data_IF_818870038367
#
_entry.id   IF_818870038367
#
_cell.length_a   1.000
_cell.length_b   1.000
_cell.length_c   1.000
_cell.angle_alpha   90.00
_cell.angle_beta   90.00
_cell.angle_gamma   90.00
#
_symmetry.space_group_name_H-M   'P 1'
#
loop_
_entity.id
_entity.type
_entity.pdbx_description
1 polymer ?
#
# COMPACT_ATOMS: atom_id res chain seq x y z
N UNK A 1 13.94 -43.39 -16.26
CA UNK A 1 14.21 -42.52 -17.13
C UNK A 1 12.91 -41.48 -16.65
N UNK A 2 13.33 -40.04 -15.66
CA UNK A 2 12.14 -39.47 -15.37
C UNK A 2 12.17 -38.24 -16.42
N UNK A 3 11.06 -38.43 -16.95
CA UNK A 3 10.81 -37.04 -18.08
C UNK A 3 11.19 -36.14 -17.60
N UNK A 4 11.85 -35.34 -18.46
CA UNK A 4 12.22 -33.84 -17.57
C UNK A 4 10.81 -33.09 -18.16
N UNK A 5 10.67 -32.74 -16.53
CA UNK A 5 9.87 -31.34 -16.62
C UNK A 5 10.15 -29.81 -17.60
N UNK A 6 10.12 -30.25 -19.00
CA UNK A 6 9.88 -28.97 -19.89
C UNK A 6 9.83 -27.75 -19.41
N UNK A 7 10.67 -27.18 -19.33
CA UNK A 7 10.93 -25.63 -18.73
C UNK A 7 9.83 -24.78 -19.71
N UNK A 8 9.01 -24.32 -18.90
CA UNK A 8 7.82 -23.92 -20.01
C UNK A 8 8.27 -22.79 -20.68
N UNK A 9 7.85 -22.31 -22.03
CA UNK A 9 8.33 -21.33 -22.47
C UNK A 9 8.24 -20.04 -21.53
N UNK A 10 9.42 -19.14 -21.19
CA UNK A 10 9.51 -17.98 -21.07
C UNK A 10 8.45 -17.21 -21.56
N UNK A 11 7.37 -16.35 -20.47
CA UNK A 11 6.63 -15.65 -20.99
C UNK A 11 6.89 -13.98 -21.33
N UNK A 12 6.40 -14.08 -22.51
CA UNK A 12 6.92 -12.59 -23.11
C UNK A 12 5.84 -11.59 -22.47
N UNK A 13 6.21 -10.76 -21.78
CA UNK A 13 5.74 -9.67 -20.91
C UNK A 13 6.19 -7.85 -21.35
N UNK A 14 4.93 -7.15 -21.86
CA UNK A 14 5.09 -5.72 -21.84
C UNK A 14 4.95 -5.06 -21.11
N UNK A 15 5.29 -4.33 -20.27
CA UNK A 15 5.30 -2.92 -19.38
C UNK A 15 5.06 -2.14 -19.58
N UNK A 16 4.43 -0.96 -18.71
CA UNK A 16 3.97 0.38 -19.31
C UNK A 16 4.09 0.98 -17.84
N UNK A 17 4.57 1.97 -17.96
CA UNK A 17 4.15 3.06 -16.72
C UNK A 17 5.81 2.84 -15.59
N UNK A 18 5.64 3.80 -14.12
CA UNK A 18 6.47 4.09 -13.12
C UNK A 18 6.99 2.80 -13.01
N UNK A 19 6.16 1.72 -12.99
CA UNK A 19 7.43 0.32 -12.02
C UNK A 19 8.17 -0.28 -13.19
N UNK A 20 7.77 0.58 -14.54
CA UNK A 20 8.29 -0.49 -16.05
C UNK A 20 10.29 -1.19 -15.52
N UNK A 21 10.86 -0.14 -15.17
CA UNK A 21 12.00 0.18 -14.69
C UNK A 21 12.91 -1.52 -13.74
N UNK A 22 12.01 -1.40 -12.63
CA UNK A 22 11.85 -2.44 -11.17
C UNK A 22 11.44 -3.39 -12.16
N UNK A 23 10.16 -3.57 -12.39
CA UNK A 23 9.52 -4.92 -12.90
C UNK A 23 10.63 -5.89 -14.09
N UNK A 24 11.14 -4.97 -14.75
CA UNK A 24 11.87 -5.13 -15.99
C UNK A 24 12.97 -5.81 -15.07
N UNK A 25 13.19 -5.35 -14.76
CA UNK A 25 15.04 -6.12 -13.94
C UNK A 25 14.15 -7.08 -12.98
N UNK A 26 13.62 -7.03 -12.13
CA UNK A 26 13.16 -8.02 -11.26
C UNK A 26 12.64 -9.69 -12.70
N UNK A 27 12.01 -9.41 -13.76
CA UNK A 27 11.42 -10.07 -14.35
C UNK A 27 12.37 -11.26 -15.44
N UNK A 28 13.39 -10.35 -16.28
CA UNK A 28 14.61 -10.78 -16.33
C UNK A 28 15.06 -11.39 -15.41
N UNK A 29 15.80 -11.16 -13.92
CA UNK A 29 16.40 -12.23 -12.84
C UNK A 29 15.94 -13.23 -12.77
N UNK A 30 14.56 -13.43 -13.75
CA UNK A 30 13.76 -14.48 -13.20
C UNK A 30 13.32 -15.53 -14.86
N UNK A 31 14.29 -14.83 -15.66
CA UNK A 31 14.42 -15.84 -17.27
C UNK A 31 12.29 -15.33 -17.67
N UNK A 32 12.50 -14.24 -17.57
CA UNK A 32 10.82 -13.76 -18.53
C UNK A 32 11.53 -13.00 -19.72
N UNK A 33 10.30 -13.08 -20.54
CA UNK A 33 11.29 -12.41 -21.70
C UNK A 33 10.63 -10.76 -22.14
N UNK A 34 11.36 -9.93 -22.49
CA UNK A 34 10.18 -8.24 -22.50
C UNK A 34 9.99 -7.93 -24.30
N UNK A 35 8.83 -7.98 -24.47
CA UNK A 35 8.23 -7.41 -26.01
C UNK A 35 8.49 -5.90 -25.63
N UNK A 36 8.34 -5.42 -27.06
CA UNK A 36 8.45 -4.17 -27.05
C UNK A 36 9.18 -3.26 -25.91
N UNK A 37 9.89 -3.09 -25.56
CA UNK A 37 10.16 -2.38 -24.53
C UNK A 37 11.02 -0.89 -25.05
N UNK A 38 10.75 0.03 -24.43
CA UNK A 38 10.77 1.63 -24.87
C UNK A 38 12.19 1.59 -24.96
N UNK A 39 12.93 2.74 -25.97
CA UNK A 39 13.71 2.81 -26.35
C UNK A 39 14.71 2.80 -24.62
N UNK A 40 14.24 3.88 -23.94
CA UNK A 40 14.87 4.02 -21.99
C UNK A 40 15.02 2.93 -21.51
N UNK A 41 14.23 1.62 -22.01
CA UNK A 41 14.28 0.30 -21.55
C UNK A 41 15.54 -0.68 -22.32
N UNK A 42 15.51 -0.40 -23.46
CA UNK A 42 16.56 -0.85 -24.11
C UNK A 42 17.77 -1.20 -24.38
N UNK A 43 18.02 0.85 -23.56
CA UNK A 43 19.12 0.49 -23.24
C UNK A 43 19.85 1.08 -21.84
N UNK A 44 18.82 0.86 -21.02
CA UNK A 44 19.18 0.43 -19.45
C UNK A 44 19.23 -1.22 -19.19
N UNK A 45 18.67 -1.86 -20.01
CA UNK A 45 19.20 -3.47 -20.00
C UNK A 45 19.80 -4.15 -21.35
N UNK A 46 20.13 -3.21 -22.20
CA UNK A 46 21.27 -4.01 -23.41
C UNK A 46 19.97 -4.90 -24.21
N UNK A 47 18.58 -4.56 -24.18
CA UNK A 47 17.51 -5.80 -24.83
C UNK A 47 17.60 -4.78 -26.18
N UNK A 48 17.40 -5.82 -26.96
CA UNK A 48 17.28 -5.52 -28.24
C UNK A 48 15.44 -5.60 -28.21
N UNK A 49 15.22 -4.57 -29.43
CA UNK A 49 14.19 -4.43 -29.90
C UNK A 49 13.26 -5.52 -29.98
N UNK A 50 12.34 -6.47 -29.58
CA UNK A 50 11.69 -7.56 -30.13
C UNK A 50 9.74 -7.25 -29.70
N UNK A 51 9.43 -7.75 -31.41
CA UNK A 51 8.13 -7.26 -31.70
C UNK A 51 7.07 -8.17 -30.90
N UNK A 52 7.67 -9.57 -30.63
CA UNK A 52 6.47 -10.50 -30.64
C UNK A 52 5.04 -10.11 -29.52
N UNK A 53 4.20 -10.60 -30.15
CA UNK A 53 3.09 -10.78 -29.04
C UNK A 53 3.41 -10.58 -27.64
N UNK A 54 2.66 -10.34 -26.65
CA UNK A 54 2.86 -10.18 -25.46
C UNK A 54 1.75 -11.24 -24.94
N UNK A 55 2.32 -12.15 -23.89
CA UNK A 55 1.35 -12.96 -23.08
C UNK A 55 0.69 -12.29 -22.49
N UNK A 56 1.79 -10.96 -21.29
CA UNK A 56 1.03 -10.65 -20.12
C UNK A 56 1.49 -8.79 -20.36
N UNK A 57 0.19 -7.94 -20.52
CA UNK A 57 0.91 -6.61 -20.40
C UNK A 57 0.76 -6.24 -18.65
N UNK A 58 1.68 -5.42 -18.58
CA UNK A 58 1.29 -4.66 -17.47
C UNK A 58 1.71 -3.43 -17.38
N UNK A 59 0.91 -2.70 -17.46
CA UNK A 59 0.50 -0.92 -16.94
C UNK A 59 0.52 -0.38 -15.61
N UNK A 60 0.49 0.57 -15.45
CA UNK A 60 0.01 1.32 -13.95
C UNK A 60 -1.47 1.05 -14.17
N UNK A 61 -1.80 0.95 -13.00
CA UNK A 61 -3.38 1.88 -12.45
C UNK A 61 -2.95 2.84 -12.56
N UNK A 62 -4.75 3.77 -12.33
CA UNK A 62 -5.10 5.24 -12.64
C UNK A 62 -4.18 6.23 -11.67
N UNK A 63 -4.06 5.68 -10.66
CA UNK A 63 -4.22 5.99 -9.09
C UNK A 63 -2.51 5.90 -8.94
N UNK A 64 -1.71 5.31 -9.78
CA UNK A 64 -0.54 4.97 -9.85
C UNK A 64 0.23 4.13 -8.54
N UNK A 65 -0.78 3.65 -7.65
CA UNK A 65 -0.77 3.19 -6.64
C UNK A 65 -0.57 1.36 -6.65
N UNK A 66 -0.34 1.74 -8.01
CA UNK A 66 0.29 -0.28 -8.54
C UNK A 66 0.39 -0.13 -10.25
N UNK A 67 -0.26 -1.48 -10.22
CA UNK A 67 -0.37 -1.96 -11.61
C UNK A 67 -1.75 -2.99 -12.14
N UNK A 68 -1.88 -2.56 -13.10
CA UNK A 68 -3.19 -3.63 -13.89
C UNK A 68 -1.76 -4.66 -14.58
N UNK A 69 -2.63 -6.05 -14.46
CA UNK A 69 -2.06 -7.30 -15.39
C UNK A 69 -3.25 -7.56 -15.74
N UNK A 70 -2.94 -7.69 -17.72
CA UNK A 70 -4.25 -8.43 -18.12
C UNK A 70 -3.15 -9.78 -19.30
N UNK A 71 -4.38 -10.25 -19.54
CA UNK A 71 -3.27 -11.38 -20.20
C UNK A 71 -3.49 -12.93 -19.80
N UNK A 72 -3.04 -14.29 -20.24
CA UNK A 72 -2.68 -15.59 -19.95
C UNK A 72 -3.09 -15.85 -18.62
N UNK A 73 -4.32 -16.32 -17.98
CA UNK A 73 -4.38 -16.67 -16.92
C UNK A 73 -3.03 -17.51 -15.95
N UNK A 74 -2.64 -19.27 -16.75
CA UNK A 74 -1.42 -19.39 -15.93
C UNK A 74 -0.05 -18.65 -15.78
N UNK A 75 0.04 -17.60 -17.03
CA UNK A 75 1.23 -17.14 -16.90
C UNK A 75 1.08 -15.72 -15.89
N UNK A 76 0.02 -15.22 -15.82
CA UNK A 76 -0.05 -13.78 -14.74
C UNK A 76 -0.61 -14.69 -13.40
N UNK A 77 -0.89 -15.97 -12.76
CA UNK A 77 -0.78 -16.89 -11.55
C UNK A 77 0.68 -16.71 -11.41
N UNK A 78 1.74 -17.18 -11.99
CA UNK A 78 2.87 -17.52 -12.21
C UNK A 78 3.73 -16.31 -11.73
N UNK A 79 3.22 -15.28 -12.53
CA UNK A 79 4.00 -13.94 -12.02
C UNK A 79 3.43 -13.37 -11.04
N UNK A 80 2.32 -13.42 -10.68
CA UNK A 80 1.42 -13.02 -8.91
C UNK A 80 2.18 -13.91 -7.98
N UNK A 81 2.43 -15.05 -8.34
CA UNK A 81 3.64 -15.60 -7.48
C UNK A 81 5.02 -15.45 -7.32
N UNK A 82 5.37 -15.10 -8.27
CA UNK A 82 6.58 -14.29 -8.34
C UNK A 82 7.18 -13.19 -7.67
N UNK A 83 6.07 -12.24 -7.57
CA UNK A 83 5.69 -10.68 -7.10
C UNK A 83 5.23 -10.86 -5.51
N UNK A 84 4.30 -12.08 -5.29
CA UNK A 84 4.25 -12.41 -3.63
C UNK A 84 5.47 -12.70 -2.94
N UNK A 85 5.89 -13.59 -3.55
CA UNK A 85 7.56 -13.90 -3.07
C UNK A 85 8.76 -12.55 -2.96
N UNK A 86 8.62 -11.63 -3.52
CA UNK A 86 9.47 -10.55 -3.79
C UNK A 86 8.84 -9.30 -3.00
N UNK A 87 7.93 -8.95 -2.70
CA UNK A 87 6.70 -8.13 -2.37
C UNK A 87 6.19 -8.62 -1.38
N UNK A 88 6.44 -7.74 -0.47
CA UNK A 88 5.88 -8.45 0.92
C UNK A 88 4.43 -8.11 1.14
N UNK A 89 4.04 -6.33 1.08
CA UNK A 89 2.81 -6.01 1.50
C UNK A 89 1.82 -5.94 0.02
N UNK A 90 2.77 -6.57 -0.97
CA UNK A 90 1.42 -6.52 -2.15
C UNK A 90 0.28 -6.95 -1.88
N UNK A 91 -0.42 -6.21 -2.48
CA UNK A 91 -2.38 -6.92 -2.37
C UNK A 91 -2.55 -7.25 -3.68
N UNK A 92 -3.42 -7.97 -4.12
CA UNK A 92 -3.88 -8.45 -5.46
C UNK A 92 -5.56 -8.68 -5.37
N UNK A 93 -6.32 -8.39 -6.35
CA UNK A 93 -7.34 -8.59 -6.30
C UNK A 93 -8.29 -8.75 -7.74
N UNK A 94 -9.37 -9.05 -8.52
CA UNK A 94 -9.53 -9.08 -9.83
C UNK A 94 -9.77 -7.07 -10.26
N UNK A 95 -9.63 -7.22 -11.35
CA UNK A 95 -9.85 -5.68 -12.04
C UNK A 95 -11.45 -5.65 -12.37
N UNK A 96 -11.51 -4.28 -11.50
CA UNK A 96 -12.88 -3.93 -11.92
C UNK A 96 -13.89 -4.78 -11.04
N UNK A 97 -13.44 -5.49 -9.85
CA UNK A 97 -14.14 -5.83 -8.65
C UNK A 97 -14.45 -4.49 -7.77
N UNK A 98 -15.83 -4.48 -7.63
CA UNK A 98 -16.72 -3.32 -6.94
C UNK A 98 -17.16 -3.81 -5.34
N UNK A 99 -16.20 -3.59 -4.26
CA UNK A 99 -16.67 -4.17 -2.83
C UNK A 99 -17.63 -3.66 -2.52
N UNK A 100 -17.82 -2.23 -2.76
CA UNK A 100 -18.97 -1.45 -2.12
C UNK A 100 -20.30 -1.76 -2.80
N UNK A 101 -20.48 -2.79 -3.45
CA UNK A 101 -21.77 -3.21 -3.98
C UNK A 101 -22.62 -3.88 -3.13
N UNK A 102 -21.22 -4.49 -1.85
CA UNK A 102 -22.10 -5.33 -1.09
C UNK A 102 -22.10 -4.07 0.50
N UNK A 103 -23.11 -4.14 1.76
CA UNK A 103 -22.98 -3.13 2.84
C UNK A 103 -21.90 -3.83 3.67
N UNK A 104 -21.64 -3.07 4.49
CA UNK A 104 -20.30 -3.13 5.43
C UNK A 104 -20.42 -4.15 6.22
N UNK A 105 -19.97 -5.11 6.09
CA UNK A 105 -20.03 -6.31 6.95
C UNK A 105 -20.63 -7.51 5.92
N UNK A 106 -20.92 -7.50 4.76
CA UNK A 106 -22.00 -8.47 3.97
C UNK A 106 -21.10 -8.73 2.87
N UNK A 107 -19.81 -8.00 2.78
CA UNK A 107 -18.57 -8.15 2.01
C UNK A 107 -18.20 -9.77 2.25
N UNK A 108 -18.04 -10.43 3.36
CA UNK A 108 -17.36 -10.89 3.93
C UNK A 108 -17.99 -12.25 4.42
N UNK A 109 -19.54 -11.88 4.02
CA UNK A 109 -20.49 -13.20 4.03
C UNK A 109 -20.92 -13.66 3.10
N UNK A 110 -20.62 -13.04 1.46
CA UNK A 110 -21.26 -13.05 0.24
C UNK A 110 -19.87 -12.97 -0.72
N UNK A 111 -19.30 -13.88 -0.58
CA UNK A 111 -17.73 -13.85 -1.39
C UNK A 111 -17.49 -14.90 -2.68
N UNK A 112 -18.45 -15.48 -2.73
CA UNK A 112 -19.06 -16.27 -3.97
C UNK A 112 -18.42 -15.67 -5.64
N UNK A 113 -18.69 -14.70 -5.41
CA UNK A 113 -18.46 -14.04 -6.51
C UNK A 113 -16.84 -13.50 -6.64
N UNK A 114 -16.16 -12.91 -5.61
CA UNK A 114 -14.67 -12.93 -5.64
C UNK A 114 -14.03 -14.20 -5.86
N UNK A 115 -14.65 -15.36 -5.54
CA UNK A 115 -13.74 -16.32 -5.22
C UNK A 115 -14.14 -17.06 -6.62
N UNK A 116 -15.01 -16.90 -7.30
CA UNK A 116 -15.04 -17.20 -8.77
C UNK A 116 -14.96 -16.61 -9.56
N UNK A 117 -14.58 -15.30 -9.53
CA UNK A 117 -13.57 -14.50 -10.82
C UNK A 117 -12.55 -14.85 -10.11
N UNK A 118 -11.66 -14.80 -8.99
CA UNK A 118 -10.38 -16.06 -8.80
C UNK A 118 -10.83 -16.77 -9.45
N UNK A 119 -11.60 -18.00 -9.34
CA UNK A 119 -10.99 -19.22 -9.30
C UNK A 119 -11.45 -19.44 -10.90
N UNK A 120 -12.38 -18.55 -11.84
CA UNK A 120 -12.52 -18.56 -13.32
C UNK A 120 -11.86 -19.29 -14.28
N UNK A 121 -12.70 -20.21 -15.38
CA UNK A 121 -11.67 -21.13 -16.18
C UNK A 121 -11.47 -20.11 -17.44
N UNK A 122 -11.52 -18.84 -17.47
CA UNK A 122 -11.42 -18.13 -18.46
C UNK A 122 -9.63 -17.62 -19.11
N UNK A 123 -9.19 -18.22 -20.49
CA UNK A 123 -8.04 -18.17 -20.46
C UNK A 123 -7.50 -16.81 -20.67
N UNK A 124 -7.95 -15.58 -20.59
CA UNK A 124 -7.64 -14.83 -20.07
C UNK A 124 -7.96 -14.18 -18.50
N UNK A 125 -6.78 -13.37 -18.13
CA UNK A 125 -8.13 -12.50 -16.68
C UNK A 125 -6.86 -11.48 -16.78
N UNK A 126 -7.91 -10.76 -16.30
CA UNK A 126 -7.54 -9.08 -15.54
C UNK A 126 -7.33 -8.96 -14.03
N UNK A 127 -5.75 -8.58 -13.56
CA UNK A 127 -5.74 -8.57 -12.10
C UNK A 127 -5.26 -6.99 -12.10
N UNK A 128 -6.03 -6.46 -10.71
CA UNK A 128 -5.34 -5.19 -10.23
C UNK A 128 -4.14 -5.62 -8.58
N UNK A 129 -3.36 -4.98 -8.77
CA UNK A 129 -2.57 -5.35 -8.17
C UNK A 129 -1.86 -3.65 -7.70
N UNK A 130 -2.14 -3.95 -6.00
CA UNK A 130 -1.46 -2.77 -5.11
C UNK A 130 -0.02 -2.55 -4.37
N UNK A 131 0.64 -1.53 -4.62
CA UNK A 131 1.79 -1.57 -3.95
C UNK A 131 1.60 -0.49 -2.89
N UNK A 132 1.56 -0.98 -1.40
CA UNK A 132 1.89 0.06 -0.26
C UNK A 132 3.39 0.01 -0.41
N UNK A 133 3.53 0.71 0.85
CA UNK A 133 5.07 1.20 0.83
C UNK A 133 6.29 0.58 1.01
N UNK A 134 6.64 -0.76 1.69
CA UNK A 134 7.49 -1.93 1.38
C UNK A 134 7.61 -2.69 0.14
N UNK A 135 6.45 -2.28 -0.78
CA UNK A 135 6.14 -3.33 -1.87
C UNK A 135 7.21 -1.84 -3.02
N UNK A 136 6.95 -0.85 -2.60
CA UNK A 136 7.55 0.71 -3.40
C UNK A 136 8.76 0.47 -3.14
N UNK A 137 9.27 0.65 -1.54
CA UNK A 137 10.50 0.40 -1.23
C UNK A 137 11.63 -0.30 -2.10
N UNK A 138 11.18 -1.68 -1.95
CA UNK A 138 11.64 -3.00 -2.61
C UNK A 138 11.99 -2.87 -4.26
N UNK A 139 10.75 -2.00 -4.53
CA UNK A 139 10.69 -2.02 -6.42
C UNK A 139 11.72 -0.49 -6.64
N UNK A 140 11.84 0.21 -5.30
CA UNK A 140 13.14 1.55 -5.65
C UNK A 140 14.50 1.24 -5.59
N UNK A 141 14.38 -0.10 -4.86
CA UNK A 141 15.93 -0.80 -4.59
C UNK A 141 16.06 -1.45 -5.75
N UNK A 142 15.08 -2.12 -6.26
CA UNK A 142 15.74 -2.84 -7.52
C UNK A 142 15.70 -1.97 -9.13
N UNK A 143 15.41 -1.13 -8.62
CA UNK A 143 15.46 0.00 -9.56
C UNK A 143 16.93 0.68 -9.48
N UNK A 144 17.46 1.20 -8.24
CA UNK A 144 18.59 1.62 -8.00
C UNK A 144 19.90 0.62 -8.80
N UNK A 145 19.63 -0.37 -9.01
CA UNK A 145 20.46 -1.34 -9.11
C UNK A 145 21.04 -1.02 -10.62
N UNK A 146 19.75 -0.60 -11.43
CA UNK A 146 19.93 -0.12 -12.75
C UNK A 146 20.00 1.60 -13.41
N UNK A 147 19.88 2.32 -12.21
CA UNK A 147 19.48 4.12 -12.42
C UNK A 147 19.79 4.52 -11.40
N UNK A 148 20.36 5.48 -11.14
CA UNK A 148 19.87 6.65 -10.49
C UNK A 148 18.78 6.61 -9.88
N UNK A 149 18.16 6.50 -8.42
CA UNK A 149 17.06 6.28 -8.18
C UNK A 149 16.72 6.91 -6.96
N UNK A 150 15.81 8.11 -6.54
CA UNK A 150 16.29 8.64 -5.28
C UNK A 150 15.04 7.82 -3.82
N UNK A 151 15.29 7.60 -2.70
CA UNK A 151 14.63 7.31 -1.86
C UNK A 151 13.13 7.62 -2.05
N UNK A 152 12.24 6.33 -1.82
CA UNK A 152 10.42 6.38 -2.58
C UNK A 152 10.74 7.32 -3.56
N UNK A 153 10.74 6.77 -4.70
CA UNK A 153 10.61 7.22 -6.04
C UNK A 153 9.70 6.62 -6.60
N UNK A 154 8.63 5.91 -6.34
CA UNK A 154 7.80 5.03 -6.80
C UNK A 154 6.97 6.29 -6.51
N UNK A 155 6.67 6.67 -4.86
CA UNK A 155 5.66 7.19 -4.18
C UNK A 155 5.72 8.78 -4.67
N UNK A 156 6.88 9.54 -4.92
CA UNK A 156 7.33 11.18 -5.30
C UNK A 156 7.27 10.77 -6.58
N UNK A 157 7.27 9.40 -7.78
CA UNK A 157 6.69 9.90 -8.83
C UNK A 157 4.93 10.16 -9.29
N UNK A 158 4.42 9.87 -8.42
CA UNK A 158 2.79 10.28 -7.98
C UNK A 158 2.61 11.11 -7.87
N UNK A 159 3.31 12.00 -6.93
CA UNK A 159 3.64 13.46 -7.09
C UNK A 159 3.97 13.69 -7.39
N UNK A 160 4.88 14.06 -7.97
CA UNK A 160 5.81 15.08 -9.04
C UNK A 160 7.01 14.65 -9.48
N UNK A 161 6.42 13.90 -11.21
CA UNK A 161 7.13 13.37 -11.98
C UNK A 161 8.54 14.00 -12.25
N UNK A 162 8.11 15.34 -12.61
CA UNK A 162 9.36 16.25 -13.04
C UNK A 162 10.45 16.04 -12.33
N UNK A 163 9.84 16.48 -11.23
CA UNK A 163 11.17 16.97 -10.22
C UNK A 163 11.77 15.72 -9.61
N UNK A 164 11.32 14.58 -9.17
CA UNK A 164 12.17 13.24 -9.02
C UNK A 164 12.82 13.06 -10.71
N UNK A 165 12.62 13.24 -11.79
CA UNK A 165 13.50 13.32 -13.40
C UNK A 165 14.73 14.03 -12.81
N UNK A 166 14.68 15.22 -12.48
CA UNK A 166 15.73 16.08 -12.68
C UNK A 166 16.21 16.12 -11.18
N UNK A 167 15.88 15.62 -10.47
CA UNK A 167 16.61 15.18 -9.14
C UNK A 167 17.65 13.90 -9.53
N UNK A 168 17.05 13.15 -10.12
CA UNK A 168 17.47 11.82 -10.39
C UNK A 168 19.05 12.03 -11.89
N UNK A 169 18.67 13.20 -12.40
CA UNK A 169 19.62 13.69 -13.67
C UNK A 169 20.84 14.24 -12.20
N UNK A 170 20.40 15.08 -11.50
CA UNK A 170 21.63 16.12 -10.85
C UNK A 170 21.93 14.69 -9.90
N UNK A 171 21.94 13.78 -9.54
CA UNK A 171 22.44 12.48 -8.68
C UNK A 171 23.25 11.83 -9.60
N UNK A 172 22.84 11.55 -11.23
CA UNK A 172 24.14 11.23 -11.29
C UNK A 172 25.12 11.99 -12.02
N UNK A 173 25.07 13.04 -11.96
CA UNK A 173 25.98 14.10 -12.74
C UNK A 173 26.83 14.20 -10.95
N UNK A 174 26.37 13.81 -9.71
CA UNK A 174 26.97 14.82 -8.55
C UNK A 174 26.52 13.24 -7.51
N UNK A 175 27.25 12.03 -7.63
CA UNK A 175 26.54 11.20 -6.64
C UNK A 175 26.46 11.19 -5.09
N UNK A 176 28.04 11.99 -5.23
CA UNK A 176 28.27 12.74 -3.86
C UNK A 176 27.31 13.39 -3.19
N UNK A 177 26.24 14.25 -3.92
CA UNK A 177 25.31 14.74 -2.93
C UNK A 177 23.80 14.13 -2.74
N UNK A 178 23.75 12.84 -3.36
CA UNK A 178 22.75 11.83 -3.13
C UNK A 178 21.70 12.78 -1.93
N UNK A 179 22.75 11.98 -0.68
CA UNK A 179 21.37 12.22 0.38
C UNK A 179 21.20 13.30 0.62
N UNK A 180 21.86 14.10 0.68
CA UNK A 180 21.58 16.00 0.33
C UNK A 180 19.87 16.11 -0.36
N UNK A 181 20.13 15.93 -1.55
CA UNK A 181 19.21 15.86 -2.57
C UNK A 181 17.89 15.20 -2.89
N UNK A 182 17.87 14.07 -1.95
CA UNK A 182 16.66 13.36 -1.30
C UNK A 182 16.07 14.24 -0.05
N UNK A 183 16.83 14.65 0.57
CA UNK A 183 16.25 15.27 2.02
C UNK A 183 15.59 16.53 1.60
N UNK A 184 16.61 17.10 0.49
CA UNK A 184 15.89 18.19 0.19
C UNK A 184 14.50 18.23 -0.81
N UNK A 185 14.59 17.12 -1.56
CA UNK A 185 13.44 16.65 -2.25
C UNK A 185 11.68 16.40 -1.23
N UNK A 186 12.35 15.61 -0.72
CA UNK A 186 11.27 15.14 0.51
C UNK A 186 10.46 16.24 1.08
N UNK A 187 11.38 16.94 1.54
CA UNK A 187 11.29 18.16 2.20
C UNK A 187 10.33 19.02 1.20
N UNK A 188 11.18 19.89 0.22
CA UNK A 188 9.92 20.68 -0.76
C UNK A 188 8.94 19.88 -0.97
N UNK A 189 8.70 18.67 -1.36
CA UNK A 189 7.48 17.91 -1.93
C UNK A 189 6.35 17.56 -1.24
N UNK A 190 7.23 16.86 0.08
CA UNK A 190 5.98 16.29 1.00
C UNK A 190 5.87 17.38 2.03
N UNK A 191 6.63 17.45 3.17
CA UNK A 191 6.87 17.91 4.34
C UNK A 191 6.40 19.85 4.16
N UNK A 192 6.74 20.07 3.26
CA UNK A 192 6.28 22.17 3.11
C UNK A 192 5.06 21.92 3.03
N UNK A 193 4.48 21.53 1.81
CA UNK A 193 3.35 21.38 1.55
C UNK A 193 2.27 20.60 2.54
N UNK A 194 2.79 19.92 3.20
CA UNK A 194 1.87 18.97 4.48
C UNK A 194 1.64 19.79 5.61
N UNK A 195 2.48 20.55 6.06
CA UNK A 195 2.89 22.00 7.02
C UNK A 195 1.85 23.19 6.60
N UNK A 196 1.42 23.34 4.86
CA UNK A 196 0.95 24.47 4.79
C UNK A 196 -0.47 24.16 4.75
N UNK A 197 -1.30 22.80 5.17
CA UNK A 197 -2.18 22.96 5.34
C UNK A 197 -3.21 23.37 6.14
N UNK A 198 -3.64 24.17 5.55
CA UNK A 198 -4.75 25.29 6.30
C UNK A 198 -5.72 24.68 7.15
N UNK A 199 -6.73 23.45 6.76
CA UNK A 199 -7.95 23.15 7.13
C UNK A 199 -7.59 21.35 7.97
N UNK A 200 -8.47 20.16 7.07
CA UNK A 200 -8.33 19.24 7.70
C UNK A 200 -7.62 18.23 7.09
N UNK A 201 -6.14 17.33 7.44
CA UNK A 201 -5.44 16.61 6.97
C UNK A 201 -6.17 15.44 6.28
N UNK A 202 -6.72 14.99 4.98
CA UNK A 202 -7.02 13.68 4.59
C UNK A 202 -6.06 12.38 5.13
N UNK A 203 -7.29 11.33 6.02
CA UNK A 203 -6.64 10.07 6.03
C UNK A 203 -7.45 9.41 5.20
N UNK A 204 -6.29 8.73 4.00
CA UNK A 204 -6.85 8.12 2.39
C UNK A 204 -6.88 6.51 3.67
N UNK A 205 -7.70 5.88 3.94
CA UNK A 205 -8.29 4.70 4.40
C UNK A 205 -8.52 3.52 3.18
N UNK A 206 -7.28 2.83 2.93
CA UNK A 206 -7.94 1.78 1.96
C UNK A 206 -7.90 0.28 2.36
N UNK A 207 -8.49 -0.20 1.81
CA UNK A 207 -8.94 -1.61 2.25
C UNK A 207 -8.25 -2.86 1.39
N UNK A 208 -7.89 -4.22 1.80
CA UNK A 208 -7.22 -5.01 0.78
C UNK A 208 -8.33 -5.78 -0.45
N UNK A 209 -9.70 -5.40 -0.40
CA UNK A 209 -10.68 -5.02 -1.54
C UNK A 209 -10.30 -4.17 -2.70
N UNK A 210 -10.28 -2.97 -2.20
CA UNK A 210 -9.44 -1.91 -2.84
C UNK A 210 -10.64 -0.95 -2.88
N UNK A 211 -11.38 -0.87 -1.66
CA UNK A 211 -12.90 0.04 -1.29
C UNK A 211 -11.34 1.56 -0.58
N UNK A 212 -11.81 2.90 -0.67
CA UNK A 212 -10.56 3.66 -0.92
C UNK A 212 -12.03 4.60 0.35
N UNK A 213 -11.68 4.77 1.30
CA UNK A 213 -12.05 5.91 2.18
C UNK A 213 -11.58 7.07 2.84
N UNK A 214 -11.64 8.28 2.23
CA UNK A 214 -11.46 9.13 2.54
C UNK A 214 -12.00 9.89 3.93
N UNK A 215 -11.25 9.34 4.97
CA UNK A 215 -11.89 9.69 6.64
C UNK A 215 -11.73 10.83 6.43
N UNK A 216 -12.58 12.23 7.61
CA UNK A 216 -13.02 13.24 8.02
C UNK A 216 -11.31 13.11 8.42
N UNK A 217 -10.57 14.65 7.58
CA UNK A 217 -9.27 14.81 8.61
C UNK A 217 -9.17 15.34 10.00
N UNK A 218 -8.42 15.62 10.82
CA UNK A 218 -8.20 16.60 11.64
C UNK A 218 -7.61 17.53 11.47
N UNK A 219 -7.18 18.81 12.40
CA UNK A 219 -6.33 19.64 12.22
C UNK A 219 -4.90 19.24 12.85
N UNK A 220 -3.80 19.48 12.25
CA UNK A 220 -2.47 19.37 12.56
C UNK A 220 -2.29 19.98 13.70
N UNK A 221 -1.67 19.29 14.99
CA UNK A 221 -1.60 19.61 16.30
C UNK A 221 0.21 19.95 16.18
N UNK A 222 1.09 18.85 15.42
CA UNK A 222 2.83 18.80 14.67
C UNK A 222 2.98 17.91 13.67
N UNK A 223 4.03 18.46 13.76
CA UNK A 223 4.13 17.55 12.33
C UNK A 223 5.73 17.82 12.46
N UNK A 224 6.16 16.62 13.06
CA UNK A 224 8.13 16.61 12.54
C UNK A 224 8.11 15.59 11.43
N UNK A 225 9.04 15.31 11.26
CA UNK A 225 10.02 14.27 10.29
C UNK A 225 9.54 13.67 9.51
N UNK A 226 9.04 12.36 10.23
CA UNK A 226 8.67 11.57 10.32
C UNK A 226 6.90 11.01 11.26
N UNK A 227 6.78 11.92 11.85
CA UNK A 227 5.80 11.71 13.27
C UNK A 227 4.31 12.63 12.70
N UNK A 228 3.42 12.57 12.37
CA UNK A 228 2.10 13.67 12.61
C UNK A 228 1.34 13.26 13.63
N UNK A 229 0.91 14.59 14.65
CA UNK A 229 -0.16 14.24 15.63
C UNK A 229 -1.35 15.07 15.05
N UNK A 230 -2.62 14.45 14.82
CA UNK A 230 -3.90 14.95 14.47
C UNK A 230 -4.96 15.38 15.47
N UNK A 231 -5.82 15.99 15.41
CA UNK A 231 -6.76 16.12 16.37
C UNK A 231 -8.05 16.79 15.57
N UNK A 232 -8.75 15.61 16.13
CA UNK A 232 -10.59 15.29 15.46
C UNK A 232 -11.19 15.91 16.51
N UNK A 233 -12.44 17.12 16.27
CA UNK A 233 -13.65 17.04 17.46
C UNK A 233 -14.50 16.48 17.07
N UNK A 234 -15.18 16.09 18.13
CA UNK A 234 -16.40 14.85 18.06
C UNK A 234 -17.72 16.26 18.65
N UNK A 235 -18.72 16.79 17.66
CA UNK A 235 -19.54 17.85 17.78
C UNK A 235 -21.43 17.07 18.22
N UNK A 236 -21.34 15.93 17.58
CA UNK A 236 -22.32 15.67 17.52
C UNK A 236 -22.21 13.74 18.17
N UNK A 237 -23.05 14.13 19.12
CA UNK A 237 -22.92 12.31 19.85
C UNK A 237 -24.12 11.55 19.34
N UNK A 238 -24.58 11.26 18.17
CA UNK A 238 -26.11 10.64 17.50
C UNK A 238 -26.39 9.36 18.62
N UNK A 239 -25.69 9.39 19.60
CA UNK A 239 -25.42 7.31 19.79
C UNK A 239 -24.82 6.85 20.00
N UNK A 240 -23.73 7.38 18.52
CA UNK A 240 -22.96 6.97 18.37
C UNK A 240 -21.75 5.95 19.54
N UNK A 241 -21.30 5.31 19.38
CA UNK A 241 -19.25 4.63 19.78
C UNK A 241 -18.55 4.93 18.89
N UNK A 242 -17.41 4.79 19.96
CA UNK A 242 -15.92 4.72 19.51
C UNK A 242 -16.04 3.03 19.28
N UNK A 243 -15.63 2.82 17.37
CA UNK A 243 -15.56 1.26 17.08
C UNK A 243 -14.81 0.39 17.79
N UNK A 244 -14.97 -0.43 18.10
CA UNK A 244 -14.05 -1.46 18.73
C UNK A 244 -14.15 -1.24 20.43
N UNK A 245 -14.80 -0.16 21.00
CA UNK A 245 -13.73 0.61 22.31
C UNK A 245 -15.80 0.44 22.88
N UNK A 246 -16.87 0.16 21.78
CA UNK A 246 -18.55 0.51 22.62
C UNK A 246 -18.21 1.66 23.70
N UNK A 247 -17.87 2.19 23.56
CA UNK A 247 -17.94 3.81 24.31
C UNK A 247 -18.65 4.48 23.83
N UNK A 248 -19.44 5.23 24.25
CA UNK A 248 -20.37 6.44 23.76
C UNK A 248 -19.16 7.54 23.29
N UNK A 249 -19.64 8.20 22.04
CA UNK A 249 -19.11 9.56 22.43
C UNK A 249 -20.20 10.51 22.44
N UNK A 250 -19.42 11.08 23.52
CA UNK A 250 -20.31 12.19 24.16
C UNK A 250 -19.79 14.07 23.44
N UNK A 251 -20.67 14.74 23.44
CA UNK A 251 -20.47 16.29 22.74
C UNK A 251 -19.03 16.43 24.03
N UNK A 252 -18.48 17.18 22.58
CA UNK A 252 -16.98 17.75 23.34
C UNK A 252 -15.60 16.94 23.45
N UNK A 253 -16.04 15.41 23.30
CA UNK A 253 -15.32 14.87 23.02
C UNK A 253 -13.82 15.24 22.08
N UNK A 254 -13.04 14.77 22.22
CA UNK A 254 -12.39 15.07 21.38
C UNK A 254 -11.18 13.25 20.98
N UNK A 255 -10.57 13.21 19.33
CA UNK A 255 -9.72 12.45 19.57
C UNK A 255 -8.32 12.82 19.12
N UNK A 256 -7.44 12.44 19.38
CA UNK A 256 -6.17 12.28 18.80
C UNK A 256 -5.15 11.59 18.01
N UNK A 257 -5.30 11.46 17.24
CA UNK A 257 -4.57 11.00 15.91
C UNK A 257 -3.12 10.77 16.01
N UNK A 258 -2.20 9.57 16.45
CA UNK A 258 -0.76 9.86 15.85
C UNK A 258 -0.75 8.89 15.06
N UNK A 259 0.57 9.22 13.95
CA UNK A 259 0.50 8.66 12.48
C UNK A 259 2.23 8.66 12.61
N UNK A 260 2.87 7.38 12.46
CA UNK A 260 4.44 7.80 12.08
C UNK A 260 4.45 7.66 10.75
N UNK A 261 5.54 7.83 10.02
CA UNK A 261 5.45 7.64 8.75
C UNK A 261 6.71 6.16 8.84
N UNK A 262 6.05 5.08 7.66
CA UNK A 262 6.55 3.61 7.52
C UNK A 262 6.00 2.89 8.93
N UNK A 263 5.71 3.87 9.73
CA UNK A 263 4.77 2.98 11.28
C UNK A 263 3.76 1.60 10.42
N UNK A 264 3.33 0.44 11.63
CA UNK A 264 2.76 -0.62 10.78
C UNK A 264 1.37 -0.63 11.65
N UNK A 265 0.84 0.89 12.21
CA UNK A 265 -0.27 1.00 12.74
C UNK A 265 -0.41 2.42 12.99
N UNK A 266 -2.18 3.36 13.22
CA UNK A 266 -1.90 4.80 13.16
C UNK A 266 -2.94 4.41 14.89
N UNK A 267 -2.16 5.35 15.75
CA UNK A 267 -2.86 5.32 17.15
C UNK A 267 -3.99 6.12 16.89
N UNK A 268 -5.00 5.94 17.46
CA UNK A 268 -6.11 6.78 17.98
C UNK A 268 -6.45 6.95 19.30
N UNK A 269 -6.08 7.72 20.35
CA UNK A 269 -6.10 8.10 21.59
C UNK A 269 -7.49 8.97 21.91
N UNK A 270 -8.87 8.45 22.36
CA UNK A 270 -9.91 9.26 22.88
C UNK A 270 -10.56 9.78 24.12
N UNK A 271 -10.49 10.94 24.51
CA UNK A 271 -10.48 12.44 25.77
C UNK A 271 -11.99 12.56 25.98
N UNK A 272 -12.31 12.77 26.94
CA UNK A 272 -13.61 13.58 27.05
C UNK A 272 -13.15 14.79 26.85
N UNK A 273 -14.40 15.80 27.51
CA UNK A 273 -14.22 17.21 26.87
C UNK A 273 -13.30 17.58 28.20
N UNK A 274 -13.49 16.93 29.23
CA UNK A 274 -12.85 17.36 30.54
C UNK A 274 -10.74 16.59 30.62
N UNK A 275 -10.49 16.19 29.26
CA UNK A 275 -9.80 16.03 28.83
C UNK A 275 -8.88 14.52 29.37
N UNK A 276 -9.88 13.31 29.89
CA UNK A 276 -9.67 12.36 30.40
C UNK A 276 -9.63 11.17 29.38
N UNK A 277 -8.82 10.20 29.02
CA UNK A 277 -8.85 9.31 29.01
C UNK A 277 -9.59 8.31 28.76
N UNK A 278 -10.54 8.12 27.73
CA UNK A 278 -11.53 7.30 27.51
C UNK A 278 -11.37 5.90 26.54
N UNK A 279 -10.10 5.51 25.51
CA UNK A 279 -9.31 4.49 25.47
C UNK A 279 -8.87 4.92 24.45
N UNK A 280 -7.82 3.97 23.64
CA UNK A 280 -6.80 3.93 22.77
C UNK A 280 -7.77 2.93 21.57
N UNK A 281 -7.54 3.47 20.08
CA UNK A 281 -7.62 1.92 19.23
C UNK A 281 -6.20 2.34 18.41
N UNK A 282 -5.83 0.91 18.24
CA UNK A 282 -4.92 0.76 16.97
C UNK A 282 -5.17 -0.16 15.75
N UNK A 283 -5.17 0.97 14.74
CA UNK A 283 -5.16 0.13 13.44
C UNK A 283 -4.16 -0.30 12.69
N UNK A 284 -4.15 -1.97 12.57
CA UNK A 284 -3.13 -2.05 11.76
C UNK A 284 -2.97 -2.31 10.29
N UNK A 285 -1.81 -1.46 9.56
CA UNK A 285 -1.97 -1.33 8.55
C UNK A 285 -0.63 -1.33 7.99
N UNK A 286 -0.36 -1.12 6.66
CA UNK A 286 0.90 -1.52 5.94
C UNK A 286 1.64 0.08 6.22
N UNK A 287 2.75 -0.22 6.20
CA UNK A 287 3.93 0.92 6.51
C UNK A 287 2.94 2.36 5.93
N UNK A 288 2.85 3.08 7.03
CA UNK A 288 1.75 4.64 6.46
C UNK A 288 2.91 5.51 5.64
N UNK A 289 2.22 6.29 4.30
CA UNK A 289 3.00 6.67 3.87
C UNK A 289 2.27 8.22 3.24
N UNK A 290 3.70 9.25 3.51
CA UNK A 290 2.75 10.83 3.87
C UNK A 290 2.98 11.26 2.35
N UNK A 291 1.63 12.24 1.81
CA UNK A 291 1.50 13.20 1.00
C UNK A 291 1.84 14.46 1.06
N UNK A 292 1.60 15.02 0.20
CA UNK A 292 1.21 16.69 0.10
C UNK A 292 0.48 17.28 1.08
N UNK A 293 -0.51 16.73 0.87
CA UNK A 293 -2.39 16.77 0.90
C UNK A 293 -2.90 16.21 1.89
N UNK A 294 -2.12 14.42 2.02
CA UNK A 294 -2.95 13.40 2.83
C UNK A 294 -2.14 12.40 3.11
N UNK A 295 -2.66 11.51 4.27
CA UNK A 295 -2.28 10.64 4.50
C UNK A 295 -2.60 9.22 4.30
N UNK A 296 -1.99 8.01 3.73
CA UNK A 296 -2.33 7.60 3.09
C UNK A 296 -1.67 5.86 3.83
N UNK A 297 -2.76 4.65 3.93
CA UNK A 297 -2.03 3.48 4.45
C UNK A 297 -3.09 2.43 3.77
N UNK A 298 -3.01 1.12 3.45
CA UNK A 298 -3.69 0.17 3.68
C UNK A 298 -3.79 -0.88 4.65
N UNK A 299 -5.41 -0.84 5.34
CA UNK A 299 -5.76 -1.45 6.42
C UNK A 299 -5.38 -3.00 6.03
N UNK A 300 -5.27 -3.82 7.09
CA UNK A 300 -5.07 -5.18 7.04
C UNK A 300 -6.30 -6.13 7.98
N UNK A 301 -7.35 -5.09 8.10
CA UNK A 301 -8.79 -5.65 9.41
C UNK A 301 -8.71 -6.04 10.37
N UNK A 302 -7.28 -5.61 11.12
CA UNK A 302 -6.97 -6.12 12.46
C UNK A 302 -6.58 -5.10 13.50
N UNK A 303 -6.98 -5.05 14.42
CA UNK A 303 -6.85 -3.96 15.19
C UNK A 303 -7.04 -4.29 16.73
N UNK A 304 -6.27 -3.31 17.25
CA UNK A 304 -6.00 -3.67 19.03
C UNK A 304 -7.06 -2.43 19.67
N UNK A 305 -7.84 -2.58 20.65
CA UNK A 305 -8.01 -1.66 21.46
C UNK A 305 -8.25 -1.52 23.05
N UNK A 306 -8.07 -0.62 23.57
CA UNK A 306 -7.68 -0.42 24.85
C UNK A 306 -8.90 0.57 25.63
N UNK A 307 -9.69 -0.17 26.39
CA UNK A 307 -10.51 0.86 26.79
C UNK A 307 -9.78 1.34 28.59
N UNK A 308 -9.67 2.67 29.20
CA UNK A 308 -8.68 3.23 30.36
C UNK A 308 -9.20 2.35 31.38
N UNK A 309 -7.99 2.03 31.63
CA UNK A 309 -7.76 1.24 32.95
C UNK A 309 -7.99 -0.74 32.53
N UNK A 310 -8.23 -0.81 31.45
CA UNK A 310 -8.25 -2.51 31.34
C UNK A 310 -7.45 -3.20 30.04
N UNK A 311 -7.18 -3.85 29.64
CA UNK A 311 -6.15 -4.55 29.32
C UNK A 311 -6.63 -4.34 27.70
N UNK A 312 -5.29 -4.33 26.67
CA UNK A 312 -5.57 -4.05 25.55
C UNK A 312 -6.11 -5.48 25.21
N UNK A 313 -6.99 -5.83 23.72
CA UNK A 313 -7.91 -6.95 23.16
C UNK A 313 -7.52 -6.55 21.91
N UNK A 314 -7.35 -7.82 20.70
CA UNK A 314 -7.80 -7.94 19.89
C UNK A 314 -8.85 -7.99 19.03
N UNK A 315 -9.08 -7.55 18.18
CA UNK A 315 -10.52 -7.47 17.14
C UNK A 315 -10.21 -7.84 15.73
N UNK A 316 -11.48 -8.30 15.10
CA UNK A 316 -11.14 -8.11 13.59
C UNK A 316 -10.58 -9.69 12.88
N UNK A 317 -9.45 -9.99 13.81
CA UNK A 317 -8.63 -11.17 13.13
C UNK A 317 -9.51 -12.08 12.03
N UNK A 318 -10.68 -12.45 11.91
CA UNK A 318 -11.60 -13.19 11.22
C UNK A 318 -11.46 -12.63 9.85
N UNK A 319 -11.66 -10.92 9.60
CA UNK A 319 -11.72 -10.29 8.55
C UNK A 319 -10.30 -10.61 8.08
N UNK A 320 -9.08 -10.64 8.77
CA UNK A 320 -7.72 -10.21 8.16
C UNK A 320 -7.09 -12.18 7.71
N UNK A 321 -7.95 -12.81 8.12
CA UNK A 321 -8.09 -14.05 7.71
C UNK A 321 -8.96 -14.08 6.91
N UNK A 322 -9.83 -13.69 6.73
CA UNK A 322 -10.63 -13.82 5.25
C UNK A 322 -9.57 -13.38 4.37
N UNK A 323 -9.63 -12.01 4.35
CA UNK A 323 -8.35 -11.70 3.12
C UNK A 323 -7.24 -12.30 2.83
N UNK A 324 -6.61 -13.47 3.28
CA UNK A 324 -5.69 -14.47 3.06
C UNK A 324 -6.34 -15.63 2.21
N UNK A 325 -7.30 -15.92 2.93
CA UNK A 325 -8.23 -17.12 2.21
C UNK A 325 -8.82 -16.98 0.71
N UNK A 326 -9.15 -16.05 0.50
CA UNK A 326 -9.46 -15.33 -0.30
C UNK A 326 -8.32 -15.23 -1.28
N UNK A 327 -6.96 -14.68 -0.94
CA UNK A 327 -5.78 -14.81 -1.82
C UNK A 327 -5.63 -12.93 -2.10
N UNK A 328 -6.19 -11.86 -1.54
CA UNK A 328 -6.11 -10.58 -1.12
C UNK A 328 -4.67 -10.43 -0.81
N UNK A 329 -4.21 -10.84 0.02
CA UNK A 329 -3.56 -10.54 1.37
C UNK A 329 -2.35 -11.94 1.34
N UNK A 330 -1.04 -11.98 1.07
CA UNK A 330 -0.59 -13.07 1.15
C UNK A 330 -0.19 -13.57 2.94
N UNK A 331 -0.03 -14.61 2.89
CA UNK A 331 -0.09 -15.09 4.20
C UNK A 331 1.32 -14.56 5.20
N UNK A 332 2.35 -14.10 4.81
CA UNK A 332 3.40 -13.36 4.89
C UNK A 332 3.01 -11.64 5.67
N UNK A 333 2.33 -11.14 5.05
CA UNK A 333 1.56 -9.86 5.47
C UNK A 333 1.27 -10.03 6.46
N UNK A 334 -0.04 -10.82 6.41
CA UNK A 334 -0.71 -11.16 7.95
C UNK A 334 0.14 -11.76 9.11
N UNK A 335 1.11 -12.43 8.62
CA UNK A 335 2.17 -12.87 10.03
C UNK A 335 2.29 -11.39 10.61
N UNK A 336 3.28 -10.56 9.47
CA UNK A 336 3.69 -9.12 10.11
C UNK A 336 2.94 -8.38 11.03
N UNK A 337 1.25 -8.31 10.51
CA UNK A 337 0.41 -7.82 11.02
C UNK A 337 0.28 -7.84 12.08
N UNK A 338 -0.18 -9.73 12.72
CA UNK A 338 -0.35 -10.85 13.78
C UNK A 338 0.99 -10.09 14.60
N UNK A 339 2.15 -10.39 14.14
CA UNK A 339 3.17 -9.66 15.18
C UNK A 339 3.30 -8.78 15.75
N UNK A 340 2.67 -7.32 14.82
CA UNK A 340 2.27 -5.82 15.61
C UNK A 340 1.73 -5.74 16.49
N UNK A 341 0.19 -6.44 16.31
CA UNK A 341 -0.77 -6.98 16.98
C UNK A 341 -0.22 -7.39 18.15
N UNK A 342 0.32 -8.55 18.68
CA UNK A 342 0.83 -8.80 19.50
C UNK A 342 2.26 -8.12 20.53
N UNK A 343 2.72 -7.18 19.69
CA UNK A 343 3.74 -6.20 20.08
C UNK A 343 2.70 -5.48 21.10
N UNK A 344 1.26 -5.02 20.53
CA UNK A 344 0.69 -3.84 21.44
C UNK A 344 -0.26 -4.41 22.25
N UNK A 345 -0.24 -5.95 22.85
CA UNK A 345 -0.78 -6.23 23.48
C UNK A 345 -0.24 -6.19 24.52
N UNK A 346 1.20 -6.50 24.44
CA UNK A 346 2.52 -6.50 25.53
C UNK A 346 2.60 -5.25 26.16
N UNK A 347 2.85 -4.24 25.62
CA UNK A 347 2.80 -2.68 25.96
C UNK A 347 1.94 -1.81 26.30
N UNK A 348 0.56 -2.62 26.79
CA UNK A 348 -0.49 -1.43 27.66
C UNK A 348 -0.32 -2.30 28.86
N UNK A 349 0.25 -3.54 28.97
CA UNK A 349 0.59 -3.31 30.52
C UNK A 349 1.11 -2.98 31.40
#
# INVERSE_FOLDING_TARGET
MILGRKMAASAYVKIRGIYTTALTRLLLDHGYKITRPSPQIQQRFALMGTNSPEDILIRDRRDHQGVLISGNREQAARLISLLRNCLLDMVVRPAGFKPWQAEEGLFWEDNEQLEAEIAGEEAEMELEIEFPAVSKATLDAIRGQVTPTVKNHHLLKIVSPSWVDLVEEAIRSTPWRKAELEDKLWEDIILRPLRQQRELIGLIHVHPEGRELSLRGGKILNLERDCLLVRREFSEANGQQYDGLELPIEPGDYGITQVSRNGWFLQHSYYSQDGLLKGTYWNINTPVEFYPDRIRYLDLHIDVVQRSGEAPRLIDQEKLDRAVDCGLISPKLARCAREVAKSLLIRGG
#
